data_IF_834950329191
#
_entry.id   IF_834950329191
#
_cell.length_a   1.000
_cell.length_b   1.000
_cell.length_c   1.000
_cell.angle_alpha   90.00
_cell.angle_beta   90.00
_cell.angle_gamma   90.00
#
_symmetry.space_group_name_H-M   'P 1'
#
loop_
_entity.id
_entity.type
_entity.pdbx_description
1 polymer ?
#
# COMPACT_ATOMS: atom_id res chain seq x y z
N UNK A 1 5.82 13.62 -40.58
CA UNK A 1 6.73 14.05 -39.13
C UNK A 1 6.09 12.81 -38.36
N UNK A 2 6.85 11.97 -38.07
CA UNK A 2 6.47 10.80 -37.58
C UNK A 2 7.20 11.26 -35.85
N UNK A 3 6.11 11.77 -34.92
CA UNK A 3 6.53 11.28 -33.45
C UNK A 3 6.98 10.01 -32.75
N UNK A 4 7.74 9.79 -32.79
CA UNK A 4 8.55 8.90 -31.55
C UNK A 4 8.34 8.87 -30.62
N UNK A 5 7.34 8.55 -29.95
CA UNK A 5 7.32 8.87 -28.29
C UNK A 5 8.37 8.05 -27.99
N UNK A 6 10.15 8.85 -27.44
CA UNK A 6 10.64 8.37 -26.61
C UNK A 6 10.00 7.45 -25.29
N UNK A 7 10.65 6.09 -25.04
CA UNK A 7 9.97 5.16 -23.55
C UNK A 7 10.47 6.59 -22.77
N UNK A 8 9.40 7.12 -21.92
CA UNK A 8 9.78 7.76 -21.02
C UNK A 8 10.25 6.89 -20.02
N UNK A 9 11.49 6.42 -19.22
CA UNK A 9 11.75 5.93 -17.89
C UNK A 9 11.11 6.05 -16.94
N UNK A 10 10.55 4.90 -16.40
CA UNK A 10 9.89 4.77 -14.98
C UNK A 10 10.62 5.14 -13.76
N UNK A 11 11.04 7.06 -13.76
CA UNK A 11 12.00 7.21 -12.34
C UNK A 11 11.44 5.98 -11.35
N UNK A 12 11.86 5.39 -10.46
CA UNK A 12 11.79 5.31 -9.31
C UNK A 12 11.30 6.12 -8.35
N UNK A 13 9.69 5.98 -7.35
CA UNK A 13 9.15 6.99 -6.58
C UNK A 13 9.63 6.71 -5.35
N UNK A 14 10.27 8.30 -5.34
CA UNK A 14 11.07 9.11 -4.65
C UNK A 14 10.06 8.97 -2.97
N UNK A 15 10.51 7.69 -2.54
CA UNK A 15 10.33 7.27 -1.15
C UNK A 15 11.29 8.25 -0.24
N UNK A 16 10.84 9.77 0.39
CA UNK A 16 11.64 10.38 1.13
C UNK A 16 11.62 9.37 2.06
N UNK A 17 13.20 9.43 2.24
CA UNK A 17 13.83 8.92 3.96
C UNK A 17 13.46 9.33 4.91
N UNK A 18 13.68 8.95 6.28
CA UNK A 18 13.33 7.54 6.80
C UNK A 18 12.01 7.52 6.66
N UNK A 19 11.32 6.88 5.85
CA UNK A 19 10.13 5.85 5.87
C UNK A 19 10.15 5.42 7.36
N UNK A 20 9.12 5.59 8.47
CA UNK A 20 9.44 5.01 9.59
C UNK A 20 9.48 3.27 9.63
N UNK A 21 10.05 2.86 10.53
CA UNK A 21 11.05 1.87 10.84
C UNK A 21 9.46 0.71 10.90
N UNK A 22 9.08 -0.56 9.67
CA UNK A 22 8.28 -0.70 10.18
C UNK A 22 7.68 -1.67 10.79
N UNK A 23 8.62 -2.27 11.98
CA UNK A 23 8.18 -2.51 13.19
C UNK A 23 7.27 -1.48 14.40
N UNK A 24 8.39 -0.75 14.05
CA UNK A 24 7.25 1.08 15.13
C UNK A 24 5.93 1.20 14.59
N UNK A 25 5.64 1.03 13.42
CA UNK A 25 4.77 1.20 12.39
C UNK A 25 3.66 0.26 12.32
N UNK A 26 4.52 -0.93 12.53
CA UNK A 26 3.33 -2.38 12.67
C UNK A 26 2.91 -1.63 14.61
N UNK A 27 3.40 -1.77 15.90
CA UNK A 27 3.01 -1.88 17.13
C UNK A 27 2.39 -0.40 17.19
N UNK A 28 2.74 0.51 16.43
CA UNK A 28 1.67 2.10 16.21
C UNK A 28 0.45 1.29 15.74
N UNK A 29 0.08 1.11 14.65
CA UNK A 29 -0.79 0.87 14.04
C UNK A 29 -2.10 -0.33 14.79
N UNK A 30 -0.98 -1.28 15.47
CA UNK A 30 -2.04 -2.26 16.48
C UNK A 30 -2.52 -1.14 17.51
N UNK A 31 -1.51 -0.29 18.48
CA UNK A 31 -2.08 0.34 19.22
C UNK A 31 -3.14 1.13 19.03
N UNK A 32 -3.40 1.95 17.67
CA UNK A 32 -4.65 2.82 17.28
C UNK A 32 -5.61 1.91 17.03
N UNK A 33 -5.86 0.42 16.68
CA UNK A 33 -6.71 -0.37 16.93
C UNK A 33 -7.04 -0.66 15.18
N UNK A 34 -5.85 -0.91 14.30
CA UNK A 34 -5.83 -1.59 13.56
C UNK A 34 -5.27 -3.46 13.85
N UNK A 35 -6.77 -4.40 12.84
CA UNK A 35 -5.70 -5.50 13.00
C UNK A 35 -4.32 -5.69 12.30
N UNK A 36 -3.62 -6.21 13.06
CA UNK A 36 -2.02 -6.31 12.83
C UNK A 36 -1.77 -7.79 12.43
N UNK A 37 -1.35 -8.85 11.82
CA UNK A 37 -1.05 -10.24 11.50
C UNK A 37 0.22 -9.80 11.78
N UNK A 38 0.86 -11.79 12.92
CA UNK A 38 1.73 -12.13 12.69
C UNK A 38 2.85 -11.57 11.69
N UNK A 39 4.46 -11.43 11.84
CA UNK A 39 4.60 -10.78 10.79
C UNK A 39 6.18 -11.88 11.50
N UNK A 40 6.95 -12.32 10.07
CA UNK A 40 8.16 -13.17 10.06
C UNK A 40 8.81 -12.00 9.39
N UNK A 41 10.29 -11.53 10.47
CA UNK A 41 11.06 -10.84 9.55
C UNK A 41 12.87 -11.95 10.00
N UNK A 42 12.75 -12.83 8.93
CA UNK A 42 14.12 -13.89 9.00
C UNK A 42 14.81 -13.09 7.96
N UNK A 43 15.75 -14.21 7.81
CA UNK A 43 16.83 -12.84 6.87
C UNK A 43 16.52 -13.32 5.10
N UNK A 44 14.76 -14.43 4.97
CA UNK A 44 14.26 -14.65 4.01
C UNK A 44 13.34 -13.48 3.89
N UNK A 45 12.61 -12.78 4.74
CA UNK A 45 11.85 -11.60 4.55
C UNK A 45 11.62 -10.97 3.60
N UNK A 46 10.70 -11.00 3.40
CA UNK A 46 10.19 -9.81 1.98
C UNK A 46 10.48 -8.22 2.34
N UNK A 47 10.44 -7.43 1.22
CA UNK A 47 10.87 -6.33 1.92
C UNK A 47 9.65 -5.59 2.07
N UNK A 48 8.38 -6.31 2.11
CA UNK A 48 7.79 -5.70 2.44
C UNK A 48 6.72 -6.61 3.20
N UNK A 49 7.70 -7.42 4.59
CA UNK A 49 6.95 -8.07 5.09
C UNK A 49 5.70 -7.89 6.04
N UNK A 50 5.03 -6.81 6.55
CA UNK A 50 3.75 -6.06 6.88
C UNK A 50 2.88 -6.85 5.76
N UNK A 51 2.93 -6.51 4.09
CA UNK A 51 1.65 -6.49 3.53
C UNK A 51 1.83 -8.34 3.08
N UNK A 52 2.80 -9.01 3.02
CA UNK A 52 2.85 -9.84 3.22
C UNK A 52 2.10 -10.88 3.87
N UNK A 53 2.47 -10.45 5.01
CA UNK A 53 1.73 -10.69 6.60
C UNK A 53 -0.27 -10.24 6.59
N UNK A 54 -0.35 -9.51 5.77
CA UNK A 54 -1.58 -9.10 5.79
C UNK A 54 -2.09 -9.91 4.54
N UNK A 55 -1.54 -10.14 3.73
CA UNK A 55 -2.05 -10.82 2.27
C UNK A 55 -2.63 -12.38 2.81
N UNK A 56 -1.28 -13.07 3.56
CA UNK A 56 -1.16 -14.53 4.10
C UNK A 56 -2.84 -14.96 5.16
N UNK A 57 -2.55 -12.91 5.97
CA UNK A 57 -3.92 -13.43 6.99
C UNK A 57 -5.44 -13.21 6.74
N UNK A 58 -5.32 -12.18 4.96
CA UNK A 58 -6.99 -12.40 4.42
C UNK A 58 -7.05 -13.38 3.64
N UNK A 59 -6.04 -13.86 2.75
CA UNK A 59 -6.24 -15.44 2.17
C UNK A 59 -6.45 -15.42 0.51
N UNK A 60 -6.16 -16.05 -0.06
CA UNK A 60 -6.12 -15.97 -1.71
C UNK A 60 -7.14 -14.73 -2.45
N UNK A 61 -8.28 -14.42 -1.34
CA UNK A 61 -9.16 -13.90 -1.90
C UNK A 61 -9.12 -11.90 -1.43
N UNK A 62 -7.71 -12.07 -0.71
CA UNK A 62 -7.35 -10.61 -0.18
C UNK A 62 -7.32 -9.60 -1.07
N UNK A 63 -7.46 -7.94 -0.99
CA UNK A 63 -7.58 -7.20 -1.98
C UNK A 63 -6.36 -6.19 -1.29
N UNK A 64 -5.87 -5.88 -2.47
CA UNK A 64 -4.90 -4.58 -1.27
C UNK A 64 -5.85 -3.47 -2.14
N UNK A 65 -5.43 -2.48 -0.74
CA UNK A 65 -6.51 -1.17 -0.83
C UNK A 65 -5.31 -0.68 -0.63
N UNK A 66 -5.24 0.57 -0.98
CA UNK A 66 -4.33 2.33 -0.08
C UNK A 66 -5.42 3.12 -0.13
N UNK A 67 -5.37 3.37 1.17
CA UNK A 67 -5.79 4.49 2.23
C UNK A 67 -5.12 5.66 2.34
N UNK A 68 -5.32 7.18 1.16
CA UNK A 68 -4.71 8.27 1.64
C UNK A 68 -5.29 9.03 2.94
N UNK A 69 -4.03 9.78 3.74
CA UNK A 69 -4.42 10.91 4.53
C UNK A 69 -3.64 11.53 4.04
N UNK A 70 -4.41 12.94 4.04
CA UNK A 70 -4.01 14.19 4.33
C UNK A 70 -4.34 15.12 4.65
N UNK A 71 -3.19 16.22 5.37
CA UNK A 71 -3.69 17.35 6.10
C UNK A 71 -4.28 16.04 7.54
N UNK A 72 -4.18 15.56 7.93
CA UNK A 72 -4.53 14.57 9.03
C UNK A 72 -5.81 13.42 8.90
N UNK A 73 -6.58 13.90 7.58
CA UNK A 73 -7.53 13.10 6.86
C UNK A 73 -7.92 11.99 5.99
N UNK A 74 -8.32 11.21 6.35
CA UNK A 74 -8.43 10.16 4.96
C UNK A 74 -9.41 11.02 3.88
N UNK A 75 -8.85 10.80 2.70
CA UNK A 75 -9.45 11.30 1.02
C UNK A 75 -10.21 10.37 0.10
N UNK A 76 -11.08 10.44 -0.47
CA UNK A 76 -10.71 9.53 -1.22
C UNK A 76 -11.56 8.34 -1.13
N UNK A 77 -12.30 8.30 0.07
CA UNK A 77 -13.14 7.01 0.88
C UNK A 77 -14.50 6.40 -0.68
N UNK A 78 -14.90 7.76 -1.17
CA UNK A 78 -16.04 6.90 -2.47
C UNK A 78 -15.95 6.39 -3.22
N UNK A 79 -14.35 6.88 -3.59
CA UNK A 79 -13.99 5.36 -4.95
C UNK A 79 -13.44 4.42 -4.13
N UNK A 80 -12.66 4.41 -2.86
CA UNK A 80 -12.71 2.93 -2.61
C UNK A 80 -13.73 2.33 -2.42
N UNK A 81 -14.55 2.75 -1.63
CA UNK A 81 -16.09 1.65 -1.36
C UNK A 81 -16.83 1.66 -2.44
N UNK A 82 -17.01 2.35 -3.44
CA UNK A 82 -17.28 1.33 -4.75
C UNK A 82 -16.39 0.81 -5.69
N UNK A 83 -15.33 0.73 -5.17
CA UNK A 83 -14.63 -0.48 -6.05
C UNK A 83 -14.49 -1.62 -4.89
N UNK A 84 -14.66 -1.72 -4.18
CA UNK A 84 -14.97 -2.61 -3.19
C UNK A 84 -16.13 -3.16 -3.02
N UNK A 85 -17.28 -2.24 -3.13
CA UNK A 85 -18.13 -2.64 -3.12
C UNK A 85 -18.90 -3.20 -1.71
N UNK A 86 -18.00 -2.61 -0.96
CA UNK A 86 -18.01 -2.69 0.52
C UNK A 86 -17.73 -1.20 1.55
N UNK A 87 -18.39 -0.91 2.77
CA UNK A 87 -18.17 0.35 3.35
C UNK A 87 -16.82 0.35 4.35
N UNK A 88 -16.33 1.60 4.10
CA UNK A 88 -15.30 1.41 4.97
C UNK A 88 -15.39 1.58 6.15
N UNK A 89 -14.80 0.72 7.49
CA UNK A 89 -15.39 0.60 8.51
C UNK A 89 -14.88 2.42 9.33
N UNK A 90 -15.12 2.75 9.93
CA UNK A 90 -15.65 4.32 10.64
C UNK A 90 -14.24 3.60 11.17
N UNK A 91 -13.68 2.64 12.40
CA UNK A 91 -12.44 2.29 13.01
C UNK A 91 -11.66 2.52 12.50
N UNK A 92 -11.67 1.78 10.94
CA UNK A 92 -10.10 1.56 9.96
C UNK A 92 -10.00 3.51 9.85
N UNK A 93 -10.92 4.08 9.41
CA UNK A 93 -11.03 5.70 9.16
C UNK A 93 -9.98 6.18 10.40
N UNK A 94 -10.92 6.49 11.39
CA UNK A 94 -10.32 6.93 12.56
C UNK A 94 -8.52 6.14 13.19
N UNK A 95 -8.33 5.34 12.95
CA UNK A 95 -7.06 4.55 13.19
C UNK A 95 -6.23 4.48 12.55
N UNK A 96 -6.85 5.03 10.67
CA UNK A 96 -5.87 5.62 9.91
C UNK A 96 -5.04 7.47 9.91
N UNK A 97 -6.19 8.31 10.33
CA UNK A 97 -5.71 9.18 10.83
C UNK A 97 -5.15 9.30 12.12
N UNK A 98 -5.44 8.65 13.40
CA UNK A 98 -4.20 8.31 14.24
C UNK A 98 -2.56 7.93 14.16
N UNK A 99 -2.68 7.36 13.63
CA UNK A 99 -1.65 6.71 12.88
C UNK A 99 -0.50 7.14 12.36
N UNK A 100 -0.91 8.02 11.49
CA UNK A 100 -0.58 9.20 10.71
C UNK A 100 0.20 10.31 11.74
N UNK A 101 -0.59 10.83 12.22
CA UNK A 101 -0.48 11.47 13.38
C UNK A 101 -0.15 11.39 14.62
N UNK A 102 0.62 10.13 14.82
CA UNK A 102 1.89 9.30 15.75
C UNK A 102 2.81 9.47 15.18
N UNK A 103 3.30 8.40 13.58
CA UNK A 103 4.37 8.16 13.19
C UNK A 103 4.96 9.26 12.24
N UNK A 104 4.06 10.47 11.64
CA UNK A 104 4.74 11.39 10.23
C UNK A 104 4.19 12.54 10.64
N UNK A 105 4.40 13.56 12.00
CA UNK A 105 4.55 14.70 12.81
C UNK A 105 3.19 15.28 12.55
N UNK A 106 2.00 14.99 11.98
CA UNK A 106 0.67 15.55 12.09
C UNK A 106 0.98 16.77 10.77
N UNK A 107 1.76 16.59 9.39
CA UNK A 107 1.88 17.47 8.11
C UNK A 107 1.94 16.47 7.56
N UNK A 108 2.24 15.40 7.76
CA UNK A 108 2.64 14.08 6.59
C UNK A 108 1.24 13.76 5.61
N UNK A 109 1.67 13.78 4.63
CA UNK A 109 0.54 12.88 3.45
C UNK A 109 1.21 11.60 3.46
N UNK A 110 0.30 10.62 4.08
CA UNK A 110 0.60 9.31 3.91
C UNK A 110 0.00 8.32 3.16
N UNK A 111 0.46 7.35 2.52
CA UNK A 111 -0.46 6.35 2.13
C UNK A 111 -0.30 4.99 3.24
N UNK A 112 -1.50 4.38 2.96
CA UNK A 112 -1.19 3.05 3.94
C UNK A 112 -2.13 2.05 3.28
N UNK A 113 -1.47 0.63 3.16
CA UNK A 113 -1.79 -0.24 2.64
C UNK A 113 -2.65 -1.25 3.22
N UNK A 114 -3.83 -1.48 3.40
CA UNK A 114 -4.62 -2.54 3.93
C UNK A 114 -4.78 -3.63 2.79
N UNK A 115 -5.39 -4.62 3.62
CA UNK A 115 -5.48 -5.74 2.81
C UNK A 115 -7.39 -6.16 3.58
N UNK A 116 -8.45 -6.19 2.41
CA UNK A 116 -9.37 -6.52 2.77
C UNK A 116 -9.87 -7.94 2.68
N UNK A 117 -10.01 -8.99 3.67
CA UNK A 117 -10.34 -10.30 3.03
C UNK A 117 -11.79 -10.63 2.91
N UNK A 118 -12.53 -11.54 2.27
CA UNK A 118 -14.02 -11.97 1.55
C UNK A 118 -15.12 -11.52 2.77
N UNK A 119 -14.53 -12.00 3.93
CA UNK A 119 -15.77 -11.61 5.29
C UNK A 119 -15.16 -10.09 6.11
N UNK A 120 -14.80 -9.23 4.95
CA UNK A 120 -14.75 -7.68 5.20
C UNK A 120 -14.22 -7.63 6.40
N UNK A 121 -13.17 -8.32 6.82
CA UNK A 121 -11.60 -7.81 7.71
C UNK A 121 -10.65 -7.10 7.23
N UNK A 122 -10.17 -6.00 7.87
CA UNK A 122 -9.16 -5.17 7.29
C UNK A 122 -7.97 -5.67 7.76
N UNK A 123 -6.69 -5.76 7.15
CA UNK A 123 -5.75 -5.96 7.35
C UNK A 123 -4.00 -5.11 7.76
N UNK A 124 -3.87 -4.24 8.84
CA UNK A 124 -2.92 -3.21 8.36
C UNK A 124 -1.59 -3.91 7.67
N UNK A 125 -1.20 -3.41 6.48
CA UNK A 125 -0.27 -4.22 5.48
C UNK A 125 1.16 -3.32 5.34
N UNK A 126 1.22 -1.68 5.85
CA UNK A 126 2.03 -1.11 5.56
C UNK A 126 1.75 0.61 5.49
N UNK A 127 2.83 1.03 6.02
CA UNK A 127 2.36 2.71 5.65
C UNK A 127 3.36 3.51 4.76
N UNK A 128 3.39 4.40 3.99
CA UNK A 128 4.50 5.17 3.08
C UNK A 128 3.95 6.47 3.46
N UNK A 129 4.94 7.32 3.93
CA UNK A 129 5.04 8.86 3.96
C UNK A 129 5.72 9.37 2.44
N UNK A 130 4.37 9.90 1.90
CA UNK A 130 4.12 11.20 0.75
C UNK A 130 5.20 12.23 0.92
N UNK A 131 6.35 12.87 -0.05
CA UNK A 131 7.05 13.91 -0.28
C UNK A 131 5.58 14.71 -0.10
N UNK A 132 6.09 16.18 0.26
CA UNK A 132 4.86 17.47 0.41
C UNK A 132 4.95 17.50 -1.45
N UNK A 133 5.38 17.29 -1.80
CA UNK A 133 5.61 18.26 -3.36
C UNK A 133 4.42 17.14 -3.80
N UNK A 134 3.76 17.33 -5.25
CA UNK A 134 2.91 16.23 -5.62
C UNK A 134 3.71 15.17 -6.91
N UNK A 135 3.99 14.25 -5.98
CA UNK A 135 4.59 13.50 -7.08
C UNK A 135 3.60 12.50 -7.47
N UNK A 136 3.04 13.42 -8.50
CA UNK A 136 1.73 12.43 -9.53
C UNK A 136 2.56 10.66 -9.96
N UNK A 137 2.36 9.92 -9.09
CA UNK A 137 2.26 8.51 -9.49
C UNK A 137 1.05 7.69 -9.66
N UNK A 138 1.09 6.99 -11.10
CA UNK A 138 -0.27 5.49 -10.91
C UNK A 138 -0.52 4.91 -10.02
N UNK A 139 -1.84 4.14 -10.17
CA UNK A 139 -1.97 3.35 -9.15
C UNK A 139 -0.92 2.37 -9.55
N UNK A 140 -0.47 1.55 -8.64
CA UNK A 140 0.61 0.44 -8.28
C UNK A 140 -0.25 -0.99 -9.03
N UNK A 141 -0.01 -1.67 -10.10
CA UNK A 141 -0.36 -2.94 -10.01
C UNK A 141 0.29 -4.06 -9.11
N UNK A 142 -0.62 -5.08 -8.92
CA UNK A 142 0.02 -5.99 -8.48
C UNK A 142 0.91 -7.06 -8.99
N UNK A 143 2.00 -6.93 -8.53
CA UNK A 143 3.12 -8.24 -9.25
C UNK A 143 2.19 -9.41 -9.77
N UNK A 144 2.00 -9.05 -11.13
CA UNK A 144 1.18 -9.73 -11.97
C UNK A 144 2.51 -11.25 -11.82
N UNK A 145 2.18 -12.57 -11.52
CA UNK A 145 2.91 -13.55 -11.86
C UNK A 145 3.30 -13.70 -13.36
N UNK A 146 4.93 -13.79 -12.98
CA UNK A 146 5.55 -13.80 -14.87
C UNK A 146 5.27 -15.18 -15.12
N UNK A 147 3.81 -14.66 -16.44
CA UNK A 147 3.68 -15.98 -17.46
C UNK A 147 5.17 -15.71 -18.45
N UNK A 148 5.50 -16.91 -18.21
CA UNK A 148 6.64 -17.53 -18.78
C UNK A 148 6.23 -17.37 -20.94
N UNK A 149 6.27 -16.58 -21.48
CA UNK A 149 6.35 -16.61 -22.94
C UNK A 149 7.73 -16.92 -23.34
N UNK A 150 6.80 -18.12 -24.22
CA UNK A 150 8.36 -18.42 -24.55
C UNK A 150 8.23 -17.76 -26.29
N UNK A 151 9.94 -17.68 -26.39
CA UNK A 151 10.58 -16.71 -27.67
C UNK A 151 10.08 -17.75 -28.79
N UNK A 152 9.62 -16.99 -29.69
CA UNK A 152 9.79 -17.53 -31.28
C UNK A 152 10.97 -17.98 -31.64
N UNK A 153 11.17 -18.85 -32.32
CA UNK A 153 12.54 -18.97 -33.21
C UNK A 153 12.76 -18.03 -34.62
N UNK A 154 14.03 -17.72 -34.35
CA UNK A 154 14.85 -16.89 -35.16
C UNK A 154 14.71 -17.32 -36.80
N UNK A 155 14.22 -16.44 -38.06
CA UNK A 155 14.08 -16.81 -39.07
C UNK A 155 16.09 -16.76 -39.35
N UNK A 156 16.22 -18.17 -40.52
CA UNK A 156 17.50 -18.72 -40.94
C UNK A 156 17.72 -17.63 -41.78
#
# INVERSE_FOLDING_TARGET
>A
MTIVDEPTTVGEPAVVRPSPDPLLVAFAAARVGFDCPAVRWDDDASPDPLLDGALRAAGPEGRVIQLVVLDGRVVGIRRIEMLLGLRVPARTLLAAERLVAAVADGRARAGLDLVVDRAGRWWFGGLTVLPDEPSLTSPRRAPGTASSVPSPPWPR
#
